data_IF_535741652577
#
_entry.id   IF_535741652577
#
_cell.length_a   1.000
_cell.length_b   1.000
_cell.length_c   1.000
_cell.angle_alpha   90.00
_cell.angle_beta   90.00
_cell.angle_gamma   90.00
#
_symmetry.space_group_name_H-M   'P 1'
#
loop_
_entity.id
_entity.type
_entity.pdbx_description
1 polymer ?
#
# COMPACT_ATOMS: atom_id res chain seq x y z
N UNK A 1 -2.38 -4.90 3.52
CA UNK A 1 -1.78 -3.35 2.23
C UNK A 1 -3.35 -2.76 2.38
N UNK A 2 -3.45 -1.35 2.33
CA UNK A 2 -4.55 -0.76 1.81
C UNK A 2 -3.95 0.39 0.74
N UNK A 3 -4.60 0.06 -0.57
CA UNK A 3 -4.27 1.51 -1.56
C UNK A 3 -5.57 2.61 -2.28
N UNK A 4 -5.26 3.56 -1.59
CA UNK A 4 -5.77 4.51 -1.72
C UNK A 4 -6.01 5.43 -3.37
N UNK A 5 -6.13 4.76 -4.10
CA UNK A 5 -6.27 5.30 -5.51
C UNK A 5 -6.45 7.00 -5.43
N UNK A 6 -7.41 7.32 -4.84
CA UNK A 6 -7.54 8.92 -4.66
C UNK A 6 -6.75 9.79 -4.05
N UNK A 7 -5.86 8.96 -3.23
CA UNK A 7 -4.94 9.73 -2.59
C UNK A 7 -3.05 9.36 -2.67
N UNK A 8 -3.27 8.19 -3.86
CA UNK A 8 -1.86 7.95 -4.20
C UNK A 8 -1.53 7.60 -2.90
N UNK A 9 -1.94 6.62 -2.48
CA UNK A 9 -0.80 6.26 -0.90
C UNK A 9 -1.25 4.89 -0.31
N UNK A 10 -0.59 4.49 -0.15
CA UNK A 10 -0.22 2.66 -0.04
C UNK A 10 -0.09 2.85 2.16
N UNK A 11 -1.09 1.96 2.44
CA UNK A 11 -0.54 1.79 3.72
C UNK A 11 -0.17 0.17 4.06
N UNK A 12 0.80 -0.03 4.57
CA UNK A 12 1.24 -1.64 5.14
C UNK A 12 1.03 -1.24 6.31
N UNK A 13 -0.06 -2.45 6.47
CA UNK A 13 -0.61 -2.94 8.37
C UNK A 13 0.10 -3.72 8.61
N UNK A 14 1.11 -3.72 9.57
CA UNK A 14 1.57 -5.48 10.68
C UNK A 14 1.29 -4.90 11.53
N UNK A 15 0.13 -6.39 12.06
CA UNK A 15 0.07 -6.50 13.08
C UNK A 15 1.06 -7.59 14.39
N UNK A 16 2.37 -7.96 13.35
CA UNK A 16 3.09 -8.30 14.46
C UNK A 16 4.42 -7.32 14.28
N UNK A 17 4.45 -6.25 14.90
CA UNK A 17 5.56 -5.50 14.75
C UNK A 17 7.11 -5.95 15.06
N UNK A 18 7.85 -5.63 13.85
CA UNK A 18 9.03 -6.65 13.40
C UNK A 18 8.93 -7.61 13.31
N UNK A 19 8.29 -8.31 12.39
CA UNK A 19 8.29 -9.09 11.49
C UNK A 19 8.90 -9.06 10.56
N UNK A 20 8.50 -7.72 9.88
CA UNK A 20 9.28 -7.60 8.56
C UNK A 20 10.25 -6.42 9.46
N UNK A 21 11.22 -5.95 8.61
CA UNK A 21 12.20 -4.99 8.79
C UNK A 21 11.93 -3.96 7.99
N UNK A 22 12.08 -2.61 8.42
CA UNK A 22 11.56 -1.36 7.25
C UNK A 22 12.63 -1.41 6.04
N UNK A 23 13.92 -1.71 6.09
CA UNK A 23 14.67 -1.78 4.50
C UNK A 23 13.62 -3.49 3.82
N UNK A 24 13.74 -4.75 4.62
CA UNK A 24 13.17 -5.33 3.62
C UNK A 24 11.81 -4.78 3.52
N UNK A 25 10.45 -4.26 3.80
CA UNK A 25 9.52 -3.95 3.69
C UNK A 25 9.52 -3.12 2.35
N UNK A 26 10.84 -1.60 2.69
CA UNK A 26 10.85 -0.74 1.11
C UNK A 26 11.24 -1.56 0.03
N UNK A 27 12.16 -2.23 0.00
CA UNK A 27 12.07 -3.61 -1.43
C UNK A 27 10.77 -4.17 -2.00
N UNK A 28 9.98 -4.38 -0.66
CA UNK A 28 8.85 -5.30 -0.93
C UNK A 28 7.82 -4.33 -1.52
N UNK A 29 7.44 -2.82 -1.25
CA UNK A 29 6.59 -2.24 -1.68
C UNK A 29 6.82 -1.42 -2.83
N UNK A 30 8.07 -1.07 -3.47
CA UNK A 30 8.75 -0.04 -4.20
C UNK A 30 8.03 -0.62 -5.81
N UNK A 31 7.96 -2.08 -5.92
CA UNK A 31 7.04 -2.14 -7.35
C UNK A 31 5.80 -1.95 -6.92
N UNK A 32 5.34 -1.52 -6.49
CA UNK A 32 3.74 -1.62 -5.99
C UNK A 32 3.52 0.03 -6.10
N UNK A 33 4.63 1.01 -5.53
CA UNK A 33 4.44 2.15 -4.98
C UNK A 33 5.04 2.85 -7.24
N UNK A 34 6.07 1.94 -7.52
CA UNK A 34 5.88 2.45 -8.58
C UNK A 34 4.97 2.16 -10.22
N UNK A 35 4.32 0.71 -10.11
CA UNK A 35 3.72 -0.04 -10.76
C UNK A 35 2.38 0.61 -11.15
N UNK A 36 1.41 1.02 -9.96
CA UNK A 36 0.49 1.26 -9.52
C UNK A 36 -0.48 2.18 -10.74
N UNK A 37 0.64 3.37 -10.57
CA UNK A 37 -0.04 4.14 -11.57
C UNK A 37 -0.03 4.48 -12.90
N UNK A 38 1.34 3.11 -13.58
CA UNK A 38 0.63 2.81 -15.08
C UNK A 38 -0.58 1.97 -14.97
N UNK A 39 -0.61 0.89 -14.19
CA UNK A 39 -1.29 -0.33 -14.45
C UNK A 39 -2.99 0.69 -14.30
N UNK A 40 -3.02 1.40 -13.74
CA UNK A 40 -4.37 2.33 -13.72
C UNK A 40 -4.61 2.49 -14.95
N UNK A 41 -3.64 3.36 -15.69
CA UNK A 41 -3.35 3.96 -16.84
C UNK A 41 -3.72 3.38 -18.04
N UNK A 42 -3.11 2.27 -17.89
CA UNK A 42 -3.57 0.97 -18.67
C UNK A 42 -5.06 0.30 -18.55
N UNK A 43 -5.46 0.59 -17.65
CA UNK A 43 -7.18 0.11 -17.10
C UNK A 43 -7.88 0.75 -17.79
N UNK A 44 -7.66 2.17 -17.70
CA UNK A 44 -8.92 3.52 -17.71
C UNK A 44 -9.67 2.95 -18.97
N UNK A 45 -10.79 3.08 -18.72
CA UNK A 45 -12.04 2.73 -20.07
C UNK A 45 -11.48 4.18 -21.27
N UNK A 46 -10.71 5.23 -20.83
CA UNK A 46 -10.90 6.40 -22.08
C UNK A 46 -9.59 6.78 -21.55
N UNK A 47 -8.99 7.55 -23.38
CA UNK A 47 -7.36 8.49 -22.77
C UNK A 47 -7.91 9.71 -22.76
N UNK A 48 -8.79 10.52 -22.20
CA UNK A 48 -9.50 11.38 -21.33
C UNK A 48 -9.48 11.20 -19.96
N UNK A 49 -9.49 9.81 -19.69
CA UNK A 49 -9.52 9.37 -18.14
C UNK A 49 -7.92 9.07 -17.78
N UNK A 50 -7.08 8.92 -18.52
CA UNK A 50 -5.65 8.56 -18.55
C UNK A 50 -4.75 9.65 -18.83
N UNK A 51 -5.39 10.52 -19.32
CA UNK A 51 -4.74 12.25 -19.06
C UNK A 51 -4.81 12.84 -18.21
N UNK A 52 -5.73 12.70 -16.92
CA UNK A 52 -6.05 12.94 -15.45
C UNK A 52 -5.47 12.11 -14.81
N UNK A 53 -4.95 10.64 -14.95
CA UNK A 53 -4.24 10.01 -14.17
C UNK A 53 -2.72 10.17 -13.90
N UNK A 54 -2.03 10.89 -12.91
CA UNK A 54 -0.75 11.19 -12.16
C UNK A 54 0.25 9.13 -12.84
N UNK A 55 1.34 9.43 -12.82
CA UNK A 55 2.24 8.70 -13.62
C UNK A 55 3.17 8.17 -12.16
N UNK A 56 3.30 9.49 -11.40
CA UNK A 56 4.22 9.64 -10.29
C UNK A 56 4.11 8.63 -9.34
N UNK A 57 5.11 8.43 -9.15
CA UNK A 57 4.34 7.04 -7.68
C UNK A 57 4.00 7.52 -7.08
N UNK A 58 3.46 6.37 -6.39
CA UNK A 58 2.36 6.64 -4.91
C UNK A 58 3.43 6.58 -3.48
N UNK A 59 2.62 7.47 -2.98
CA UNK A 59 3.69 7.33 -1.56
C UNK A 59 2.89 6.17 -0.48
N UNK A 60 4.12 5.61 0.41
CA UNK A 60 3.50 4.46 1.33
C UNK A 60 3.70 4.72 2.65
N UNK A 61 3.47 4.52 3.96
CA UNK A 61 3.36 4.26 5.54
C UNK A 61 3.03 2.83 6.05
N UNK A 62 3.82 2.99 7.06
CA UNK A 62 4.25 1.69 7.86
C UNK A 62 3.57 2.46 9.23
N UNK A 63 1.98 2.54 9.70
CA UNK A 63 2.38 2.45 10.84
C UNK A 63 2.42 1.41 11.54
N UNK A 64 2.93 2.14 12.57
CA UNK A 64 3.85 1.61 13.91
C UNK A 64 3.42 1.87 15.31
N UNK A 65 2.60 3.13 15.63
CA UNK A 65 2.09 3.74 16.46
C UNK A 65 0.63 3.19 16.80
N UNK A 66 0.04 2.83 17.80
CA UNK A 66 -0.67 2.43 18.21
C UNK A 66 -1.66 1.34 17.53
N UNK A 67 -0.84 0.94 16.40
CA UNK A 67 -1.25 -0.63 16.03
C UNK A 67 -1.37 -1.39 16.60
N UNK A 68 -2.81 -2.48 16.95
CA UNK A 68 -2.89 -2.93 17.82
C UNK A 68 -2.29 -4.39 17.46
N UNK A 69 -1.29 -5.01 18.61
CA UNK A 69 -0.63 -6.78 18.33
C UNK A 69 -1.35 -7.63 18.26
N UNK A 70 -1.30 -8.45 17.46
CA UNK A 70 -1.74 -9.92 17.54
C UNK A 70 -1.13 -10.63 18.38
N UNK A 71 -1.50 -11.78 19.00
CA UNK A 71 -1.22 -13.04 19.61
C UNK A 71 -1.50 -14.21 18.46
N UNK A 72 -0.30 -14.43 18.21
CA UNK A 72 -0.83 -16.23 16.97
C UNK A 72 -2.00 -16.51 16.70
N UNK A 73 -2.39 -16.56 15.47
CA UNK A 73 -3.56 -17.11 14.98
C UNK A 73 -4.62 -15.80 14.34
N UNK A 74 -4.87 -14.96 15.27
CA UNK A 74 -5.43 -13.25 14.99
C UNK A 74 -5.47 -11.89 14.17
N UNK A 75 -4.01 -12.79 13.06
CA UNK A 75 -3.83 -11.25 12.89
C UNK A 75 -4.57 -11.20 11.22
N UNK A 76 -5.64 -11.72 10.95
CA UNK A 76 -6.55 -11.68 9.77
C UNK A 76 -7.73 -10.52 10.90
N UNK A 77 -7.95 -10.71 12.04
CA UNK A 77 -9.03 -10.45 12.86
C UNK A 77 -8.47 -7.97 12.94
N UNK A 78 -7.18 -8.34 12.89
CA UNK A 78 -6.45 -7.00 13.08
C UNK A 78 -6.50 -6.44 12.18
N UNK A 79 -6.67 -6.91 10.96
CA UNK A 79 -6.43 -6.24 9.33
C UNK A 79 -7.46 -6.05 9.05
N UNK A 80 -8.61 -6.10 9.14
CA UNK A 80 -10.34 -5.77 9.37
C UNK A 80 -10.64 -4.63 10.65
N UNK A 81 -10.07 -4.80 10.99
CA UNK A 81 -10.16 -3.51 12.28
C UNK A 81 -10.09 -2.03 12.36
#
# INVERSE_FOLDING_TARGET
MWISIPKRHIVVWDSIVGHIKDRELAVLVEPFVNMIPYLLAEYTASDEERVKLSLEPYTYERPTVGVPQCRGGDCGVFTLK
#
